data_IF_283896626399
#
_entry.id   IF_283896626399
#
_cell.length_a   1.000
_cell.length_b   1.000
_cell.length_c   1.000
_cell.angle_alpha   90.00
_cell.angle_beta   90.00
_cell.angle_gamma   90.00
#
_symmetry.space_group_name_H-M   'P 1'
#
loop_
_entity.id
_entity.type
_entity.pdbx_description
1 polymer ?
#
# COMPACT_ATOMS: atom_id res chain seq x y z
N UNK A 1 -45.21 31.39 43.65
CA UNK A 1 -43.97 30.56 43.12
C UNK A 1 -43.18 31.70 42.06
N UNK A 2 -42.46 32.25 42.19
CA UNK A 2 -42.43 33.03 41.46
C UNK A 2 -40.65 34.11 41.31
N UNK A 3 -39.74 33.42 41.59
CA UNK A 3 -38.42 33.43 42.04
C UNK A 3 -37.31 32.58 40.50
N UNK A 4 -36.29 33.10 40.26
CA UNK A 4 -35.27 33.20 39.42
C UNK A 4 -36.22 32.62 37.85
N UNK A 5 -36.01 33.44 36.69
CA UNK A 5 -35.17 33.34 35.63
C UNK A 5 -35.18 34.31 34.54
N UNK A 6 -34.39 35.15 35.07
CA UNK A 6 -33.77 36.47 34.61
C UNK A 6 -31.92 36.17 34.20
N UNK A 7 -31.39 35.48 34.94
CA UNK A 7 -30.10 35.54 34.78
C UNK A 7 -29.49 34.86 34.00
N UNK A 8 -29.86 34.05 33.06
CA UNK A 8 -29.42 32.79 32.08
C UNK A 8 -29.66 33.33 30.90
N UNK A 9 -29.74 34.55 30.31
CA UNK A 9 -30.28 34.94 28.91
C UNK A 9 -29.09 35.74 28.32
N UNK A 10 -28.21 36.04 28.85
CA UNK A 10 -26.74 36.47 28.15
C UNK A 10 -25.84 35.12 27.03
N UNK A 11 -26.22 34.75 28.22
CA UNK A 11 -24.45 33.50 27.75
C UNK A 11 -24.75 32.09 26.57
N UNK A 12 -26.32 32.37 26.26
CA UNK A 12 -26.81 31.18 25.06
C UNK A 12 -26.81 32.11 23.36
N UNK A 13 -26.69 33.16 23.26
CA UNK A 13 -26.58 33.85 22.49
C UNK A 13 -24.95 34.22 21.80
N UNK A 14 -24.17 33.62 22.66
CA UNK A 14 -22.27 33.43 22.09
C UNK A 14 -22.43 32.26 21.50
N UNK A 15 -23.05 31.09 21.35
CA UNK A 15 -22.51 29.67 21.26
C UNK A 15 -22.77 29.12 20.23
N UNK A 16 -24.20 29.77 19.39
CA UNK A 16 -24.83 29.92 18.21
C UNK A 16 -24.47 30.82 17.08
N UNK A 17 -22.98 31.02 16.77
CA UNK A 17 -22.89 31.03 15.54
C UNK A 17 -23.42 30.44 14.24
N UNK A 18 -23.87 30.61 14.01
CA UNK A 18 -24.65 30.13 12.81
C UNK A 18 -23.91 29.31 11.69
N UNK A 19 -24.14 27.88 11.67
CA UNK A 19 -23.08 27.13 11.02
C UNK A 19 -22.03 27.63 9.95
N UNK A 20 -21.10 28.23 9.98
CA UNK A 20 -20.01 28.89 9.06
C UNK A 20 -20.46 28.37 7.81
N UNK A 21 -21.16 28.68 6.69
CA UNK A 21 -21.20 28.17 5.25
C UNK A 21 -20.43 28.62 4.86
N UNK A 22 -19.22 27.73 4.37
CA UNK A 22 -18.29 28.09 3.80
C UNK A 22 -17.94 29.71 3.42
N UNK A 23 -17.23 30.17 3.71
CA UNK A 23 -17.00 31.91 2.89
C UNK A 23 -16.46 31.62 2.07
N UNK A 24 -17.60 31.24 1.10
CA UNK A 24 -17.46 31.82 -0.80
C UNK A 24 -16.81 33.03 -1.14
N UNK A 25 -15.86 34.07 -0.21
CA UNK A 25 -15.41 34.86 -0.31
C UNK A 25 -14.29 34.87 -1.45
N UNK A 26 -14.08 33.82 -2.18
CA UNK A 26 -13.26 33.72 -3.63
C UNK A 26 -12.98 34.49 -4.46
N UNK A 27 -12.11 35.33 -4.36
CA UNK A 27 -11.84 36.28 -5.42
C UNK A 27 -11.01 35.46 -6.92
N UNK A 28 -11.83 35.77 -7.70
CA UNK A 28 -10.78 35.09 -8.74
C UNK A 28 -9.69 35.66 -9.14
N UNK A 29 -9.02 36.41 -8.96
CA UNK A 29 -7.67 36.94 -8.95
C UNK A 29 -6.61 35.83 -7.77
N UNK A 30 -7.23 35.74 -7.24
CA UNK A 30 -6.52 35.24 -5.70
C UNK A 30 -6.58 33.46 -6.64
N UNK A 31 -7.29 33.02 -6.93
CA UNK A 31 -7.38 31.15 -7.82
C UNK A 31 -5.85 31.70 -8.68
N UNK A 32 -6.16 32.52 -9.17
CA UNK A 32 -5.10 32.35 -10.66
C UNK A 32 -4.11 33.04 -10.21
N UNK A 33 -3.42 33.21 -9.37
CA UNK A 33 -1.60 33.52 -8.64
C UNK A 33 -1.35 32.19 -8.86
N UNK A 34 -2.08 31.37 -8.45
CA UNK A 34 -1.66 29.98 -7.85
C UNK A 34 -0.87 28.95 -9.44
N UNK A 35 -0.39 30.15 -10.03
CA UNK A 35 -0.30 29.01 -11.56
C UNK A 35 1.31 28.52 -11.30
N UNK A 36 1.64 27.13 -10.85
CA UNK A 36 2.52 26.22 -10.57
C UNK A 36 3.61 26.34 -11.74
N UNK A 37 4.99 26.81 -11.77
CA UNK A 37 5.84 26.82 -12.70
C UNK A 37 5.83 25.86 -13.81
N UNK A 38 6.19 26.19 -15.46
CA UNK A 38 6.32 25.14 -16.13
C UNK A 38 6.78 23.57 -15.73
N UNK A 39 8.38 23.74 -15.07
CA UNK A 39 9.43 23.18 -14.63
C UNK A 39 8.76 22.27 -13.43
N UNK A 40 7.68 22.50 -12.57
CA UNK A 40 7.28 21.81 -11.49
C UNK A 40 6.42 20.91 -11.56
N UNK A 41 4.97 21.71 -12.91
CA UNK A 41 4.22 20.83 -13.30
C UNK A 41 4.85 19.53 -14.47
N UNK A 42 5.92 19.88 -15.05
CA UNK A 42 6.35 18.97 -15.90
C UNK A 42 7.04 17.84 -14.57
N UNK A 43 7.96 18.10 -13.79
CA UNK A 43 7.68 16.91 -12.35
C UNK A 43 6.70 16.01 -12.16
N UNK A 44 5.23 16.98 -11.82
CA UNK A 44 4.66 16.29 -11.11
C UNK A 44 3.50 15.21 -12.26
N UNK A 45 3.57 16.11 -13.45
CA UNK A 45 3.59 14.98 -14.62
C UNK A 45 4.01 13.72 -14.73
N UNK A 46 5.85 13.79 -15.12
CA UNK A 46 6.38 12.70 -15.41
C UNK A 46 6.13 11.59 -13.98
N UNK A 47 5.86 12.45 -12.36
CA UNK A 47 6.03 11.25 -11.23
C UNK A 47 4.18 10.62 -11.76
N UNK A 48 3.20 11.07 -12.20
CA UNK A 48 2.22 10.92 -12.32
C UNK A 48 2.00 9.62 -13.39
N UNK A 49 2.87 9.89 -14.46
CA UNK A 49 2.91 8.65 -15.70
C UNK A 49 3.34 7.78 -15.16
N UNK A 50 5.42 7.64 -14.26
CA UNK A 50 5.85 6.74 -13.41
C UNK A 50 5.01 6.01 -12.40
N UNK A 51 4.62 6.68 -11.99
CA UNK A 51 3.61 5.48 -10.40
C UNK A 51 2.51 4.81 -11.29
N UNK A 52 1.43 5.31 -12.71
CA UNK A 52 0.70 4.30 -13.43
C UNK A 52 1.78 2.99 -14.02
N UNK A 53 2.57 3.57 -14.88
CA UNK A 53 3.29 2.70 -15.23
C UNK A 53 4.09 1.85 -14.38
N UNK A 54 4.36 2.12 -12.72
CA UNK A 54 5.50 1.22 -11.88
C UNK A 54 3.90 0.23 -11.17
N UNK A 55 2.29 0.66 -10.84
CA UNK A 55 1.61 -0.33 -10.24
C UNK A 55 0.99 -1.15 -11.14
N UNK A 56 0.65 -1.13 -12.90
CA UNK A 56 0.11 -1.60 -13.57
C UNK A 56 1.05 -3.13 -13.44
N UNK A 57 2.16 -3.33 -13.64
CA UNK A 57 2.84 -4.70 -14.04
C UNK A 57 2.52 -5.24 -12.87
N UNK A 58 2.20 -4.76 -11.39
CA UNK A 58 2.44 -5.96 -10.06
C UNK A 58 0.62 -6.10 -10.25
N UNK A 59 -0.23 -5.46 -10.69
CA UNK A 59 -2.03 -5.94 -10.60
C UNK A 59 -1.46 -6.72 -11.72
N UNK A 60 -1.64 -6.93 -12.76
CA UNK A 60 -1.36 -7.78 -13.50
C UNK A 60 -0.51 -9.27 -13.18
N UNK A 61 0.45 -9.05 -12.51
CA UNK A 61 0.72 -10.16 -11.69
C UNK A 61 0.16 -10.78 -11.04
N UNK A 62 -0.74 -10.07 -10.38
CA UNK A 62 -1.40 -10.34 -9.28
C UNK A 62 -2.65 -11.03 -9.81
N UNK A 63 -3.09 -10.91 -11.30
CA UNK A 63 -4.43 -11.23 -11.84
C UNK A 63 -4.15 -12.68 -12.73
N UNK A 64 -2.94 -12.58 -13.23
CA UNK A 64 -2.13 -13.69 -14.34
C UNK A 64 -1.77 -14.74 -13.50
N UNK A 65 -1.32 -14.39 -12.35
CA UNK A 65 -0.63 -15.74 -10.92
C UNK A 65 -1.86 -16.36 -10.22
N UNK A 66 -2.44 -15.75 -10.39
CA UNK A 66 -3.74 -16.12 -9.22
C UNK A 66 -3.82 -16.44 -7.99
N UNK A 67 -2.78 -16.18 -7.42
CA UNK A 67 -2.00 -16.42 -6.23
C UNK A 67 -1.87 -14.99 -5.50
N UNK A 68 -2.25 -15.17 -4.03
CA UNK A 68 -2.04 -13.81 -3.17
C UNK A 68 -0.39 -14.52 -2.06
N UNK A 69 0.26 -15.55 -2.62
CA UNK A 69 1.41 -15.94 -1.89
C UNK A 69 2.48 -14.82 -1.50
N UNK A 70 2.94 -14.82 -0.57
CA UNK A 70 3.71 -13.75 -0.52
C UNK A 70 3.36 -11.81 0.06
N UNK A 71 2.23 -11.62 -0.19
CA UNK A 71 1.80 -10.56 0.36
C UNK A 71 1.08 -10.42 1.95
N UNK A 72 1.69 -9.59 2.52
CA UNK A 72 1.57 -9.68 3.97
C UNK A 72 0.62 -8.42 4.09
N UNK A 73 -0.56 -9.14 4.99
CA UNK A 73 -1.63 -8.60 5.00
C UNK A 73 -1.24 -7.41 6.03
N UNK A 74 -0.82 -7.35 7.31
CA UNK A 74 -0.42 -6.03 8.04
C UNK A 74 0.41 -5.39 7.13
N UNK A 75 1.27 -5.67 6.49
CA UNK A 75 2.06 -4.93 5.88
C UNK A 75 1.37 -4.02 4.70
N UNK A 76 0.30 -4.74 4.26
CA UNK A 76 -0.86 -3.54 3.59
C UNK A 76 -1.43 -2.80 4.07
N UNK A 77 -2.16 -3.42 5.35
CA UNK A 77 -2.81 -2.68 5.92
C UNK A 77 -1.82 -1.67 6.89
N UNK A 78 -0.80 -1.40 7.49
CA UNK A 78 -0.28 -0.15 7.84
C UNK A 78 -0.23 0.85 6.51
N UNK A 79 0.12 0.13 5.54
CA UNK A 79 0.64 1.08 4.12
C UNK A 79 -0.79 1.71 3.64
N UNK A 80 -2.08 1.23 3.80
CA UNK A 80 -3.35 1.97 3.24
C UNK A 80 -3.82 2.87 4.19
N UNK A 81 -3.60 2.62 5.85
CA UNK A 81 -3.82 3.16 6.85
C UNK A 81 -3.14 4.64 6.36
N UNK A 82 -1.75 4.24 6.32
CA UNK A 82 -0.59 5.35 6.01
C UNK A 82 -1.45 6.39 5.10
N UNK A 83 -1.26 5.41 3.61
CA UNK A 83 -1.55 6.40 2.27
C UNK A 83 -3.17 6.93 2.88
N UNK A 84 -3.71 6.59 3.10
CA UNK A 84 -5.39 7.65 3.79
C UNK A 84 -5.01 8.28 4.18
N UNK A 85 -4.54 8.35 5.36
CA UNK A 85 -3.49 9.36 6.55
C UNK A 85 -3.33 10.62 5.68
N UNK A 86 -2.36 10.19 4.55
CA UNK A 86 -1.42 11.11 3.73
C UNK A 86 -2.11 11.76 2.67
N UNK A 87 -3.37 10.41 2.15
CA UNK A 87 -3.99 11.53 1.26
C UNK A 87 -5.15 13.02 1.56
N UNK A 88 -5.63 12.21 2.75
CA UNK A 88 -6.31 13.35 3.69
C UNK A 88 -5.60 14.50 4.71
N UNK A 89 -4.68 13.99 4.27
CA UNK A 89 -3.48 15.25 5.14
C UNK A 89 -3.28 16.61 3.79
N UNK A 90 -2.94 16.08 2.92
CA UNK A 90 -2.91 16.85 1.39
C UNK A 90 -3.89 17.46 1.01
N UNK A 91 -5.40 16.66 1.37
CA UNK A 91 -6.91 17.07 0.36
C UNK A 91 -6.83 18.61 1.54
N UNK A 92 -6.83 18.57 2.71
CA UNK A 92 -7.16 19.39 3.83
C UNK A 92 -6.12 20.58 3.30
N UNK A 93 -4.92 20.31 3.48
CA UNK A 93 -4.10 21.20 3.23
C UNK A 93 -4.00 22.35 1.70
N UNK A 94 -4.48 21.46 0.87
CA UNK A 94 -4.67 22.05 -0.61
C UNK A 94 -6.20 22.67 -0.55
N UNK A 95 -6.96 22.26 0.30
CA UNK A 95 -8.88 22.67 0.11
C UNK A 95 -8.78 23.95 -0.37
N UNK A 96 -8.13 24.89 -0.38
CA UNK A 96 -8.25 26.25 -1.17
C UNK A 96 -8.19 25.86 -2.93
N UNK A 97 -7.37 25.43 -3.40
CA UNK A 97 -6.81 25.18 -4.68
C UNK A 97 -7.96 23.86 -5.14
N UNK A 98 -8.70 23.59 -4.09
CA UNK A 98 -9.80 22.54 -4.32
C UNK A 98 -10.98 23.39 -4.15
N UNK A 99 -11.31 24.81 -3.85
CA UNK A 99 -12.85 25.33 -4.14
C UNK A 99 -12.41 25.77 -5.17
N UNK A 100 -11.31 26.95 -5.39
CA UNK A 100 -11.05 27.30 -6.50
C UNK A 100 -11.47 26.20 -7.78
N UNK A 101 -11.47 25.49 -8.10
CA UNK A 101 -11.93 24.55 -9.27
C UNK A 101 -13.18 24.79 -9.32
N UNK A 102 -14.20 25.37 -8.78
CA UNK A 102 -15.85 25.74 -9.09
C UNK A 102 -15.38 26.86 -9.89
N UNK A 103 -14.39 27.74 -10.21
CA UNK A 103 -14.25 28.91 -11.34
C UNK A 103 -13.58 28.96 -12.13
N UNK A 104 -12.55 27.59 -12.15
CA UNK A 104 -11.31 27.46 -13.26
C UNK A 104 -12.21 26.53 -14.10
N UNK A 105 -11.78 26.56 -15.23
CA UNK A 105 -11.56 24.97 -16.39
C UNK A 105 -11.02 23.57 -15.90
N UNK A 106 -11.41 22.97 -16.18
CA UNK A 106 -11.06 21.55 -15.51
C UNK A 106 -9.65 20.89 -15.73
N UNK A 107 -9.15 21.96 -17.13
CA UNK A 107 -7.65 21.08 -16.86
C UNK A 107 -6.77 22.38 -16.55
N UNK A 108 -7.12 23.66 -15.79
CA UNK A 108 -6.52 24.64 -14.97
C UNK A 108 -6.72 23.91 -13.67
N UNK A 109 -7.76 23.82 -13.30
CA UNK A 109 -8.08 22.53 -11.79
C UNK A 109 -7.22 21.26 -11.99
N UNK A 110 -7.08 21.22 -12.62
CA UNK A 110 -6.07 19.50 -12.69
C UNK A 110 -4.49 19.70 -12.23
N UNK A 111 -4.34 21.06 -12.95
CA UNK A 111 -2.85 21.77 -12.75
C UNK A 111 -2.76 21.86 -11.20
N UNK A 112 -3.37 22.65 -10.86
CA UNK A 112 -3.37 23.63 -9.32
C UNK A 112 -3.56 22.30 -8.50
N UNK A 113 -4.49 21.41 -8.52
CA UNK A 113 -4.79 20.20 -8.05
C UNK A 113 -4.05 18.73 -8.50
N UNK A 114 -2.89 18.63 -9.01
CA UNK A 114 -1.97 17.66 -9.53
C UNK A 114 -1.44 16.80 -8.34
N UNK A 115 -0.68 17.27 -7.23
CA UNK A 115 -0.72 16.56 -5.94
C UNK A 115 -1.57 15.94 -5.70
N UNK A 116 -2.92 16.45 -5.37
CA UNK A 116 -4.13 15.72 -4.67
C UNK A 116 -4.79 14.44 -6.22
N UNK A 117 -4.51 14.64 -7.15
CA UNK A 117 -5.05 13.78 -8.19
C UNK A 117 -3.88 12.17 -8.22
N UNK A 118 -2.78 12.48 -8.02
CA UNK A 118 -1.38 11.85 -7.62
C UNK A 118 -1.49 10.79 -6.36
N UNK A 119 -2.05 11.44 -5.68
CA UNK A 119 -2.20 10.44 -4.19
C UNK A 119 -3.53 9.72 -4.34
N UNK A 120 -4.43 10.03 -5.22
CA UNK A 120 -5.64 10.30 -5.32
C UNK A 120 -4.98 8.89 -6.08
N UNK A 121 -4.54 8.63 -7.12
CA UNK A 121 -4.55 7.74 -8.41
C UNK A 121 -3.35 6.57 -7.18
N UNK A 122 -2.34 7.00 -6.62
CA UNK A 122 -1.64 6.10 -5.71
C UNK A 122 -2.29 5.30 -4.63
N UNK A 123 -3.39 6.03 -3.78
CA UNK A 123 -4.37 5.50 -2.86
C UNK A 123 -4.91 4.31 -3.29
N UNK A 124 -5.62 4.59 -4.89
CA UNK A 124 -6.53 4.08 -5.60
C UNK A 124 -6.09 2.40 -6.16
N UNK A 125 -4.37 2.70 -6.89
CA UNK A 125 -3.77 1.64 -6.93
C UNK A 125 -3.49 0.48 -5.68
N UNK A 126 -2.97 1.01 -4.82
CA UNK A 126 -3.26 0.37 -3.67
C UNK A 126 -4.31 -0.21 -2.76
N UNK A 127 -5.33 0.30 -2.81
CA UNK A 127 -6.71 -0.18 -2.17
C UNK A 127 -7.13 -1.32 -3.47
N UNK A 128 -6.86 -1.39 -4.77
CA UNK A 128 -7.31 -1.99 -5.61
C UNK A 128 -6.84 -3.55 -5.46
N UNK A 129 -5.88 -3.73 -4.56
CA UNK A 129 -5.34 -5.27 -4.26
C UNK A 129 -5.98 -5.77 -3.74
N UNK A 130 -6.99 -5.37 -2.46
CA UNK A 130 -7.62 -5.88 -1.49
C UNK A 130 -8.81 -6.75 -2.05
N UNK A 131 -10.10 -6.23 -3.25
CA UNK A 131 -10.40 -6.47 -3.78
C UNK A 131 -9.90 -7.98 -4.87
N UNK A 132 -8.67 -7.67 -5.27
CA UNK A 132 -8.11 -8.35 -6.16
C UNK A 132 -8.27 -9.76 -5.45
N UNK A 133 -7.14 -9.74 -4.44
CA UNK A 133 -6.63 -10.73 -3.57
C UNK A 133 -8.35 -11.81 -3.36
N UNK A 134 -9.36 -10.59 -2.49
CA UNK A 134 -10.33 -11.23 -2.72
C UNK A 134 -11.18 -12.37 -3.86
N UNK A 135 -10.91 -11.58 -5.03
CA UNK A 135 -11.22 -12.52 -6.20
C UNK A 135 -10.90 -13.63 -6.14
N UNK A 136 -9.45 -13.77 -6.07
CA UNK A 136 -8.65 -14.78 -6.21
C UNK A 136 -8.85 -16.00 -5.76
N UNK A 137 -9.25 -15.55 -4.10
CA UNK A 137 -9.41 -16.61 -2.75
C UNK A 137 -10.84 -17.56 -3.25
N UNK A 138 -11.47 -16.43 -3.99
CA UNK A 138 -12.95 -17.05 -4.10
C UNK A 138 -13.06 -18.02 -5.02
N UNK A 139 -11.85 -17.57 -6.70
CA UNK A 139 -11.80 -18.50 -7.56
C UNK A 139 -11.07 -19.91 -7.00
N UNK A 140 -10.44 -19.97 -6.21
CA UNK A 140 -9.37 -20.91 -5.78
C UNK A 140 -10.77 -21.80 -5.27
N UNK A 141 -11.17 -20.74 -4.18
CA UNK A 141 -12.13 -21.82 -3.38
C UNK A 141 -13.11 -22.38 -4.10
N UNK A 142 -13.44 -22.00 -4.91
CA UNK A 142 -14.36 -22.55 -6.14
C UNK A 142 -14.27 -23.74 -6.69
N UNK A 143 -13.08 -23.63 -7.18
CA UNK A 143 -12.45 -24.70 -8.03
C UNK A 143 -12.05 -26.03 -7.05
N UNK A 144 -12.03 -26.39 -5.74
CA UNK A 144 -12.03 -27.34 -5.09
C UNK A 144 -13.13 -27.69 -4.30
N UNK A 145 -14.36 -27.37 -4.52
CA UNK A 145 -15.38 -27.85 -4.87
C UNK A 145 -15.85 -28.63 -5.59
N UNK A 146 -15.18 -29.02 -6.92
CA UNK A 146 -15.36 -29.94 -7.78
C UNK A 146 -15.06 -31.20 -7.06
N UNK A 147 -15.56 -32.57 -7.00
CA UNK A 147 -15.13 -33.62 -6.27
C UNK A 147 -14.32 -34.69 -6.91
N UNK A 148 -13.57 -33.65 -8.13
CA UNK A 148 -12.93 -35.45 -8.85
C UNK A 148 -11.42 -35.47 -8.96
N UNK A 149 -10.61 -34.53 -7.86
CA UNK A 149 -9.34 -34.90 -7.76
C UNK A 149 -8.19 -34.19 -7.03
N UNK A 150 -8.56 -34.93 -5.53
CA UNK A 150 -7.01 -35.18 -5.22
C UNK A 150 -7.45 -35.59 -3.67
N UNK A 151 -7.18 -37.29 -3.22
CA UNK A 151 -6.95 -37.80 -2.30
C UNK A 151 -5.91 -36.68 -1.50
N UNK A 152 -6.07 -36.71 -0.35
CA UNK A 152 -5.32 -36.63 0.95
C UNK A 152 -4.73 -35.75 1.15
N UNK A 153 -4.86 -34.52 0.85
CA UNK A 153 -4.86 -33.10 1.52
C UNK A 153 -6.06 -32.51 2.21
N UNK A 154 -6.44 -32.59 3.41
CA UNK A 154 -7.50 -31.96 3.93
C UNK A 154 -7.69 -30.40 3.05
N UNK A 155 -9.26 -30.07 3.09
CA UNK A 155 -9.40 -28.49 2.26
C UNK A 155 -8.85 -27.84 3.25
N UNK A 156 -8.16 -26.70 2.68
CA UNK A 156 -7.26 -25.79 3.69
C UNK A 156 -8.13 -25.14 4.36
N UNK A 157 -8.72 -25.16 5.59
CA UNK A 157 -9.53 -24.99 6.03
C UNK A 157 -9.80 -23.04 6.07
N UNK A 158 -10.71 -23.00 5.64
CA UNK A 158 -10.60 -21.39 5.31
C UNK A 158 -9.47 -20.87 5.92
N UNK A 159 -8.20 -20.52 5.27
CA UNK A 159 -6.91 -20.35 5.67
C UNK A 159 -7.00 -19.31 7.02
N UNK A 160 -5.88 -18.96 8.18
CA UNK A 160 -6.50 -18.30 9.06
C UNK A 160 -5.84 -17.18 8.38
N UNK A 161 -4.77 -16.86 6.95
CA UNK A 161 -4.67 -15.85 6.42
C UNK A 161 -5.79 -15.17 5.90
N UNK A 162 -6.99 -15.91 5.16
CA UNK A 162 -8.30 -15.30 4.43
C UNK A 162 -9.01 -14.54 5.57
N UNK A 163 -8.86 -15.40 6.73
CA UNK A 163 -10.19 -14.49 7.87
C UNK A 163 -9.56 -13.10 7.98
N UNK A 164 -7.82 -13.11 8.61
CA UNK A 164 -7.20 -12.21 8.46
C UNK A 164 -7.22 -10.77 7.38
N UNK A 165 -7.06 -11.57 6.25
CA UNK A 165 -7.53 -10.78 5.21
C UNK A 165 -9.25 -10.03 4.87
N UNK A 166 -9.68 -10.86 5.26
CA UNK A 166 -10.78 -10.24 5.22
C UNK A 166 -11.06 -8.88 6.78
N UNK A 167 -10.64 -9.23 7.79
CA UNK A 167 -10.65 -8.40 8.92
C UNK A 167 -9.86 -7.21 8.55
N UNK A 168 -8.71 -7.38 7.81
CA UNK A 168 -7.68 -6.43 7.24
C UNK A 168 -8.86 -5.20 6.47
N UNK A 169 -9.20 -5.80 5.75
CA UNK A 169 -10.36 -5.08 4.81
C UNK A 169 -11.20 -4.29 5.59
N UNK A 170 -12.01 -4.51 6.27
CA UNK A 170 -13.11 -4.11 7.22
C UNK A 170 -12.36 -3.01 7.83
N UNK A 171 -11.37 -3.66 8.77
CA UNK A 171 -10.38 -2.19 9.33
C UNK A 171 -9.88 -1.26 8.37
N UNK A 172 -9.44 -1.22 7.21
CA UNK A 172 -9.24 -0.14 6.15
C UNK A 172 -10.53 0.59 5.72
N UNK A 173 -11.93 -0.07 5.43
CA UNK A 173 -12.86 0.60 5.12
C UNK A 173 -13.43 1.33 6.35
N UNK A 174 -13.19 0.67 7.38
CA UNK A 174 -13.92 1.49 9.04
C UNK A 174 -12.69 2.71 9.19
N UNK A 175 -11.28 2.80 8.92
CA UNK A 175 -10.37 3.77 9.07
C UNK A 175 -11.05 5.01 8.01
N UNK A 176 -11.04 4.58 7.00
CA UNK A 176 -11.03 5.83 5.81
C UNK A 176 -12.45 6.25 5.76
N UNK A 177 -13.93 5.90 6.34
CA UNK A 177 -15.12 6.37 6.49
C UNK A 177 -14.81 7.06 7.75
N UNK A 178 -14.24 6.75 9.07
CA UNK A 178 -13.77 7.71 10.08
C UNK A 178 -12.61 9.02 9.89
N UNK A 179 -11.87 8.83 8.91
CA UNK A 179 -11.32 10.06 8.53
C UNK A 179 -12.19 10.54 7.58
N UNK A 180 -12.69 10.85 7.00
CA UNK A 180 -13.51 11.13 5.60
C UNK A 180 -14.82 11.61 6.37
N UNK A 181 -15.40 11.17 7.59
CA UNK A 181 -16.01 11.53 8.24
C UNK A 181 -15.93 12.81 8.70
N UNK A 182 -14.50 12.48 9.99
CA UNK A 182 -13.90 14.10 10.92
C UNK A 182 -13.86 14.85 9.40
N UNK A 183 -13.18 14.68 8.57
CA UNK A 183 -12.39 15.46 7.53
C UNK A 183 -13.37 16.50 6.96
N UNK A 184 -14.71 15.83 6.50
CA UNK A 184 -15.91 16.26 5.80
C UNK A 184 -16.50 17.59 7.16
N UNK A 185 -16.56 16.88 8.20
CA UNK A 185 -17.42 17.51 9.50
C UNK A 185 -16.61 18.77 9.48
N UNK A 186 -15.06 18.96 9.82
CA UNK A 186 -14.20 19.81 9.89
C UNK A 186 -14.32 21.25 8.75
N UNK A 187 -13.97 20.94 7.80
CA UNK A 187 -14.17 21.35 6.40
C UNK A 187 -15.51 21.73 5.93
N UNK A 188 -16.86 21.39 6.83
CA UNK A 188 -18.16 21.84 6.52
C UNK A 188 -18.46 22.80 7.80
N UNK A 189 -17.96 22.44 8.77
CA UNK A 189 -18.28 23.06 9.93
C UNK A 189 -17.66 24.04 10.76
N UNK A 190 -16.41 24.16 10.87
CA UNK A 190 -15.18 25.06 11.03
C UNK A 190 -14.77 25.33 10.07
N UNK A 191 -14.09 25.17 8.87
CA UNK A 191 -13.76 25.57 7.66
C UNK A 191 -12.71 25.17 7.20
N UNK A 192 -11.80 26.05 6.17
CA UNK A 192 -10.22 25.52 6.26
C UNK A 192 -9.42 25.00 7.10
N UNK A 193 -8.21 25.16 6.60
CA UNK A 193 -6.64 25.22 7.11
C UNK A 193 -6.19 26.32 7.72
N UNK A 194 -6.98 27.70 7.35
CA UNK A 194 -6.96 28.25 8.42
C UNK A 194 -7.10 28.64 9.95
N UNK A 195 -8.19 27.62 9.89
CA UNK A 195 -9.12 27.05 11.16
C UNK A 195 -8.13 26.23 12.25
N UNK A 196 -7.73 26.25 13.43
CA UNK A 196 -6.81 25.82 14.75
C UNK A 196 -7.23 24.07 14.53
N UNK A 197 -8.72 23.93 14.30
CA UNK A 197 -9.27 22.28 14.78
C UNK A 197 -8.63 22.19 13.26
N UNK A 198 -9.11 22.09 11.95
CA UNK A 198 -8.69 21.92 10.49
C UNK A 198 -7.22 21.43 10.52
N UNK A 199 -6.34 22.37 11.06
CA UNK A 199 -5.22 22.35 10.81
C UNK A 199 -4.45 21.37 11.35
N UNK A 200 -5.26 21.72 12.63
CA UNK A 200 -4.51 20.27 14.29
C UNK A 200 -4.55 18.99 13.04
N UNK A 201 -6.16 18.58 12.85
CA UNK A 201 -6.35 17.67 11.98
C UNK A 201 -5.37 16.70 11.00
N UNK A 202 -5.40 17.89 10.37
CA UNK A 202 -4.73 17.90 9.33
C UNK A 202 -2.69 17.30 9.79
N UNK A 203 -2.27 17.95 10.37
CA UNK A 203 -1.00 17.75 11.05
C UNK A 203 -0.98 16.17 11.71
N UNK A 204 -2.03 15.89 12.59
CA UNK A 204 -2.18 14.60 13.00
C UNK A 204 -2.34 13.40 12.23
N UNK A 205 -2.95 13.96 11.26
CA UNK A 205 -2.99 12.66 9.90
C UNK A 205 -1.02 12.43 9.09
N UNK A 206 -0.55 13.68 9.09
CA UNK A 206 0.44 13.79 8.78
C UNK A 206 1.11 13.06 9.57
N UNK A 207 1.49 13.25 10.46
CA UNK A 207 2.20 12.16 11.55
C UNK A 207 2.19 11.08 11.68
N UNK A 208 0.84 10.76 12.33
CA UNK A 208 0.04 9.30 12.01
C UNK A 208 0.46 8.24 10.45
N UNK A 209 0.40 9.28 9.78
CA UNK A 209 0.85 8.25 8.42
C UNK A 209 2.41 7.96 8.47
N UNK A 210 3.21 8.80 8.59
CA UNK A 210 4.59 8.52 9.35
C UNK A 210 5.15 7.76 9.69
N UNK A 211 4.17 7.43 11.22
CA UNK A 211 4.09 6.62 12.00
C UNK A 211 3.79 5.16 11.07
N UNK A 212 2.95 4.79 10.92
CA UNK A 212 2.43 3.87 10.20
C UNK A 212 3.26 3.49 9.23
N UNK A 213 4.17 4.31 8.61
CA UNK A 213 4.83 4.09 7.27
C UNK A 213 5.78 3.70 7.38
N UNK A 214 6.62 4.05 9.27
CA UNK A 214 7.48 3.52 9.66
C UNK A 214 7.65 1.92 9.86
N UNK A 215 6.57 1.85 10.84
CA UNK A 215 5.87 0.36 11.18
C UNK A 215 6.02 -0.45 9.88
N UNK A 216 5.41 0.41 8.96
CA UNK A 216 5.61 -0.72 8.01
C UNK A 216 7.10 -1.12 7.22
N UNK A 217 7.39 -0.38 7.07
CA UNK A 217 9.23 -0.45 6.18
C UNK A 217 10.03 -1.11 7.39
N UNK A 218 10.14 -0.69 8.54
CA UNK A 218 11.05 -1.10 9.61
C UNK A 218 11.07 -2.87 9.48
N UNK A 219 9.97 -3.42 10.14
CA UNK A 219 10.30 -4.66 10.39
C UNK A 219 10.68 -5.50 8.97
N UNK A 220 9.77 -4.82 8.19
CA UNK A 220 10.45 -5.68 6.52
C UNK A 220 11.67 -5.52 6.19
N UNK A 221 12.69 -4.25 6.93
CA UNK A 221 13.88 -3.77 6.61
C UNK A 221 14.86 -4.93 7.54
N UNK A 222 14.04 -5.09 8.80
CA UNK A 222 15.20 -6.15 9.29
C UNK A 222 14.50 -7.85 9.17
N UNK A 223 13.72 -8.01 8.93
CA UNK A 223 13.44 -9.07 8.31
C UNK A 223 14.11 -10.14 7.07
N UNK A 224 14.28 -8.63 6.05
CA UNK A 224 14.95 -8.76 4.84
C UNK A 224 16.81 -8.90 5.17
N UNK A 225 17.31 -8.28 6.12
CA UNK A 225 18.39 -8.27 6.78
C UNK A 225 18.75 -9.65 7.59
N UNK A 226 17.51 -10.30 8.08
CA UNK A 226 17.59 -11.55 9.27
C UNK A 226 18.04 -12.60 7.84
N UNK A 227 17.00 -12.94 6.97
CA UNK A 227 16.79 -13.67 5.70
C UNK A 227 18.18 -13.78 4.59
N UNK A 228 18.45 -12.75 4.39
CA UNK A 228 19.79 -12.19 3.66
C UNK A 228 18.39 -12.82 1.96
N UNK A 229 17.48 -12.59 1.92
CA UNK A 229 16.77 -13.08 1.10
C UNK A 229 15.78 -11.87 0.80
N UNK A 230 15.02 -11.25 -0.63
CA UNK A 230 14.55 -10.66 -0.88
C UNK A 230 12.95 -11.36 -1.55
N UNK A 231 12.11 -11.25 -0.74
CA UNK A 231 10.69 -11.83 -0.48
C UNK A 231 10.11 -11.73 -1.24
N UNK A 232 8.43 -11.34 -1.64
CA UNK A 232 7.90 -11.14 -2.72
C UNK A 232 7.81 -9.98 -2.93
N UNK A 233 8.54 -8.77 -2.71
CA UNK A 233 8.97 -7.57 -2.77
C UNK A 233 9.20 -7.59 -4.20
N UNK A 234 8.31 -6.38 -5.21
CA UNK A 234 9.16 -5.88 -6.49
C UNK A 234 10.15 -4.89 -6.35
N UNK A 235 11.07 -5.66 -6.79
CA UNK A 235 12.87 -4.97 -6.89
C UNK A 235 12.43 -3.81 -8.25
N UNK A 236 11.78 -4.04 -9.01
CA UNK A 236 11.54 -3.54 -10.66
C UNK A 236 10.58 -2.08 -9.61
N UNK A 237 9.44 -2.42 -8.89
CA UNK A 237 8.48 -1.26 -8.50
C UNK A 237 9.06 -0.53 -7.94
N UNK A 238 9.54 -0.71 -6.62
CA UNK A 238 11.03 -0.17 -5.54
C UNK A 238 11.82 0.69 -6.59
N UNK A 239 12.76 0.32 -7.57
CA UNK A 239 13.21 0.82 -7.95
C UNK A 239 12.91 2.36 -8.88
N UNK A 240 11.42 2.16 -9.38
CA UNK A 240 10.69 3.16 -9.93
C UNK A 240 9.80 4.17 -8.63
N UNK A 241 9.38 3.57 -7.58
CA UNK A 241 9.02 4.32 -6.98
C UNK A 241 9.77 4.87 -6.03
N UNK A 242 11.18 4.80 -5.55
CA UNK A 242 11.86 5.30 -4.47
C UNK A 242 12.35 6.96 -5.14
N UNK A 243 12.92 6.40 -6.04
CA UNK A 243 13.10 8.31 -6.68
C UNK A 243 11.83 9.11 -6.85
N UNK A 244 11.19 8.61 -7.34
CA UNK A 244 9.68 9.08 -7.49
C UNK A 244 8.72 9.31 -5.94
N UNK A 245 9.42 9.07 -4.56
CA UNK A 245 9.16 9.38 -3.79
C UNK A 245 9.94 10.64 -3.36
N UNK A 246 11.10 10.79 -3.40
CA UNK A 246 12.04 11.78 -3.17
C UNK A 246 11.76 13.43 -4.03
N UNK A 247 11.72 12.92 -5.68
CA UNK A 247 10.79 13.80 -6.57
C UNK A 247 9.37 15.01 -5.72
N UNK A 248 8.62 13.42 -5.69
CA UNK A 248 6.86 14.07 -4.83
C UNK A 248 7.51 14.95 -3.93
N UNK A 249 8.40 14.39 -2.87
CA UNK A 249 8.52 15.27 -1.71
C UNK A 249 8.87 16.35 -1.98
N UNK A 250 10.22 16.73 -2.90
CA UNK A 250 10.26 17.87 -3.41
C UNK A 250 9.44 18.70 -4.42
N UNK A 251 8.63 18.61 -4.77
CA UNK A 251 7.57 19.06 -5.41
C UNK A 251 6.48 19.60 -4.44
N UNK A 252 6.31 18.81 -3.30
CA UNK A 252 5.15 19.36 -1.85
C UNK A 252 5.53 20.52 -1.38
N UNK A 253 7.49 20.06 -1.44
CA UNK A 253 8.12 20.74 -0.44
C UNK A 253 8.22 22.73 -1.23
N UNK A 254 8.32 22.45 -3.00
CA UNK A 254 8.30 24.16 -3.26
C UNK A 254 7.26 24.50 -3.01
N UNK A 255 6.34 24.25 -3.33
CA UNK A 255 4.66 25.01 -2.92
C UNK A 255 4.78 26.07 -1.92
N UNK A 256 4.38 27.32 -2.39
CA UNK A 256 4.64 28.66 -1.09
C UNK A 256 4.08 28.59 0.13
N UNK A 257 2.84 27.75 -0.55
CA UNK A 257 1.86 27.89 1.34
C UNK A 257 2.05 26.25 1.74
N UNK A 258 3.63 25.31 1.50
CA UNK A 258 4.32 23.83 2.02
C UNK A 258 3.50 23.96 3.62
N UNK A 259 2.92 23.14 4.07
CA UNK A 259 3.19 22.64 5.67
C UNK A 259 4.54 21.09 5.46
N UNK A 260 5.07 21.16 6.44
CA UNK A 260 6.11 19.94 6.28
C UNK A 260 5.80 18.76 6.94
N UNK A 261 3.99 18.77 7.00
CA UNK A 261 3.30 17.24 7.54
C UNK A 261 3.06 17.07 6.00
N UNK A 262 2.88 17.67 5.18
CA UNK A 262 2.54 17.14 3.91
C UNK A 262 3.68 16.69 2.82
N UNK A 263 5.37 16.75 2.86
CA UNK A 263 5.91 16.42 2.10
C UNK A 263 7.05 15.58 3.07
N UNK A 264 6.74 15.81 4.31
CA UNK A 264 7.98 14.89 5.31
C UNK A 264 8.10 13.61 5.17
N UNK A 265 6.80 12.76 5.20
CA UNK A 265 6.01 11.58 5.04
C UNK A 265 6.63 10.84 3.90
N UNK A 266 6.75 11.59 2.89
CA UNK A 266 7.17 10.84 1.44
C UNK A 266 8.62 11.01 1.79
N UNK A 267 9.36 12.24 2.56
CA UNK A 267 10.60 11.86 2.30
C UNK A 267 10.84 10.93 3.13
N UNK A 268 10.58 10.68 4.27
CA UNK A 268 11.00 9.27 5.16
C UNK A 268 10.53 8.15 4.38
N UNK A 269 10.01 8.42 4.09
CA UNK A 269 9.14 6.89 3.43
C UNK A 269 10.22 6.36 2.15
N UNK A 270 10.52 7.72 1.40
CA UNK A 270 11.65 7.40 0.55
C UNK A 270 12.92 6.89 1.06
N UNK A 271 13.50 7.51 2.11
CA UNK A 271 14.68 7.06 2.89
C UNK A 271 14.20 5.61 3.44
N UNK A 272 13.26 5.48 3.89
CA UNK A 272 13.02 3.42 4.48
C UNK A 272 13.05 2.67 2.99
N UNK A 273 12.10 3.36 2.23
CA UNK A 273 12.02 2.29 0.51
C UNK A 273 13.48 2.00 0.04
N UNK A 274 14.56 3.26 0.45
CA UNK A 274 15.71 3.37 -0.56
C UNK A 274 16.66 2.21 0.40
N UNK A 275 16.39 2.39 1.74
CA UNK A 275 16.91 1.43 2.49
C UNK A 275 17.17 -0.23 2.23
N UNK A 276 15.78 -0.29 1.98
CA UNK A 276 15.23 -1.71 1.72
C UNK A 276 15.75 -1.94 0.22
N UNK A 277 15.43 -1.13 -0.69
CA UNK A 277 15.55 -1.55 -1.97
C UNK A 277 17.19 -1.66 -2.27
N UNK A 278 18.30 -0.70 -1.73
CA UNK A 278 20.11 -1.20 -2.02
C UNK A 278 19.91 -2.45 -0.92
N UNK A 279 19.45 -2.62 0.18
CA UNK A 279 19.43 -4.38 0.36
C UNK A 279 19.34 -5.39 -0.39
N UNK A 280 18.02 -5.00 -1.25
CA UNK A 280 17.12 -6.28 -2.20
C UNK A 280 18.17 -6.26 -3.43
N UNK A 281 19.01 -5.36 -3.69
CA UNK A 281 19.64 -5.21 -4.71
C UNK A 281 20.92 -5.61 -4.23
N UNK A 282 21.45 -5.67 -3.38
CA UNK A 282 22.92 -6.22 -2.80
C UNK A 282 22.61 -7.90 -3.05
N UNK A 283 21.22 -8.57 -1.99
CA UNK A 283 21.08 -9.59 -1.62
C UNK A 283 20.87 -10.34 -3.42
N UNK A 284 20.20 -10.02 -4.12
CA UNK A 284 20.12 -10.36 -5.29
C UNK A 284 21.39 -10.81 -6.20
N UNK A 285 21.98 -9.53 -6.32
CA UNK A 285 23.32 -9.77 -7.10
C UNK A 285 24.00 -10.90 -5.98
N UNK A 286 24.28 -11.10 -5.33
CA UNK A 286 24.91 -11.80 -3.82
C UNK A 286 24.23 -13.35 -4.44
N UNK A 287 23.35 -13.64 -4.86
CA UNK A 287 22.60 -14.63 -4.79
C UNK A 287 22.76 -15.24 -6.33
N UNK A 288 22.96 -14.59 -6.91
CA UNK A 288 24.02 -14.58 -8.79
C UNK A 288 24.53 -14.97 -8.46
N UNK A 289 25.58 -14.04 -7.92
CA UNK A 289 26.95 -14.75 -7.89
C UNK A 289 27.65 -16.33 -7.46
N UNK A 290 26.54 -16.82 -6.05
CA UNK A 290 26.46 -17.71 -5.68
C UNK A 290 25.72 -19.23 -6.82
N UNK A 291 25.44 -18.48 -7.66
CA UNK A 291 24.97 -20.16 -8.95
C UNK A 291 23.52 -19.98 -8.61
N UNK A 292 23.11 -19.86 -7.55
CA UNK A 292 21.32 -19.58 -7.24
C UNK A 292 20.66 -18.56 -8.92
N UNK A 293 19.81 -19.19 -9.36
CA UNK A 293 19.51 -19.03 -10.53
C UNK A 293 18.53 -17.58 -10.22
N UNK A 294 18.09 -16.81 -11.19
CA UNK A 294 17.37 -15.74 -11.00
C UNK A 294 15.93 -15.60 -10.27
N UNK A 295 16.42 -15.06 -8.92
CA UNK A 295 15.04 -15.09 -7.87
C UNK A 295 13.91 -14.31 -8.42
N UNK A 296 13.23 -15.29 -9.58
CA UNK A 296 11.83 -15.37 -10.08
C UNK A 296 11.06 -16.15 -8.93
N UNK A 297 11.04 -15.71 -7.84
CA UNK A 297 11.07 -17.12 -6.66
C UNK A 297 9.14 -17.02 -6.93
N UNK A 298 8.84 -17.81 -7.90
CA UNK A 298 7.03 -18.32 -8.03
C UNK A 298 7.07 -19.08 -6.74
N UNK A 299 7.97 -19.21 -5.57
CA UNK A 299 8.03 -20.33 -4.92
C UNK A 299 8.19 -20.27 -3.44
N UNK A 300 7.01 -19.62 -2.75
CA UNK A 300 7.00 -19.75 -1.05
C UNK A 300 7.46 -20.96 -0.76
N UNK A 301 7.27 -22.17 -1.53
CA UNK A 301 7.13 -23.59 -1.11
C UNK A 301 8.70 -24.32 -0.56
N UNK A 302 9.68 -23.62 -1.07
CA UNK A 302 11.12 -24.26 -0.57
C UNK A 302 12.29 -23.01 0.11
N UNK A 303 12.06 -23.11 1.30
CA UNK A 303 13.65 -22.49 2.07
C UNK A 303 13.18 -23.27 3.49
N UNK A 304 12.26 -23.99 3.98
CA UNK A 304 12.31 -24.73 5.05
C UNK A 304 12.73 -26.03 4.24
N UNK A 305 13.67 -27.06 5.08
CA UNK A 305 13.12 -28.89 4.88
C UNK A 305 11.77 -29.05 5.60
N UNK A 306 11.58 -30.77 5.22
CA UNK A 306 10.58 -30.81 6.07
C UNK A 306 10.66 -30.98 7.51
N UNK A 307 11.50 -30.85 8.20
CA UNK A 307 11.87 -30.31 9.69
C UNK A 307 11.78 -28.87 10.22
N UNK A 308 11.25 -28.18 9.32
CA UNK A 308 10.74 -26.82 9.34
C UNK A 308 12.16 -25.65 9.98
N UNK A 309 13.64 -26.39 9.46
CA UNK A 309 15.00 -25.33 9.57
C UNK A 309 14.98 -24.60 8.28
N UNK A 310 15.81 -23.46 7.96
CA UNK A 310 16.03 -23.01 7.02
C UNK A 310 17.32 -23.86 6.32
N UNK A 311 16.56 -24.02 4.96
CA UNK A 311 17.86 -25.32 4.02
C UNK A 311 19.38 -24.28 4.26
N UNK A 312 20.44 -25.18 4.69
CA UNK A 312 22.04 -24.65 4.71
C UNK A 312 22.30 -24.94 3.16
N UNK A 313 23.15 -24.22 2.50
CA UNK A 313 24.04 -23.84 1.57
C UNK A 313 24.71 -25.49 1.19
N UNK A 314 23.68 -26.15 0.21
CA UNK A 314 24.62 -28.08 0.02
C UNK A 314 26.07 -27.56 -0.28
N UNK A 315 27.20 -27.63 -0.31
CA UNK A 315 28.15 -28.19 -1.06
C UNK A 315 28.00 -28.53 -2.00
N UNK A 316 28.37 -28.18 -3.22
CA UNK A 316 28.45 -29.09 -4.42
C UNK A 316 29.38 -30.23 -3.84
N UNK A 317 29.21 -31.45 -3.82
CA UNK A 317 30.06 -32.40 -3.65
C UNK A 317 30.03 -32.33 -5.58
N UNK A 318 31.39 -32.27 -6.38
CA UNK A 318 32.03 -32.68 -7.43
C UNK A 318 32.56 -33.58 -6.87
N UNK A 319 31.79 -34.83 -7.30
CA UNK A 319 32.45 -36.06 -7.18
C UNK A 319 31.11 -37.23 -7.65
N UNK A 320 30.74 -36.93 -8.83
CA UNK A 320 30.11 -38.17 -9.49
C UNK A 320 30.51 -38.00 -10.97
N UNK A 321 32.14 -38.87 -10.99
CA UNK A 321 32.50 -39.04 -12.26
C UNK A 321 33.07 -40.66 -11.61
N UNK A 322 32.31 -41.49 -11.48
CA UNK A 322 32.75 -42.73 -12.17
C UNK A 322 31.69 -43.62 -11.13
N UNK A 323 31.35 -44.27 -11.27
CA UNK A 323 30.67 -45.72 -12.09
C UNK A 323 29.55 -46.24 -13.03
N UNK A 324 29.59 -47.45 -13.62
CA UNK A 324 29.23 -47.58 -14.68
C UNK A 324 28.00 -48.40 -14.67
N UNK A 325 26.97 -48.28 -15.28
CA UNK A 325 25.81 -48.92 -15.59
C UNK A 325 25.83 -50.54 -15.24
N UNK A 326 24.66 -51.05 -14.17
CA UNK A 326 23.67 -52.24 -14.22
C UNK A 326 22.36 -52.18 -14.18
N UNK A 327 21.58 -53.10 -15.02
CA UNK A 327 20.37 -53.10 -15.21
C UNK A 327 19.43 -54.08 -14.24
N UNK A 328 18.18 -53.63 -14.33
CA UNK A 328 16.69 -54.48 -13.80
C UNK A 328 16.78 -54.89 -12.15
N UNK A 329 15.48 -54.42 -11.94
CA UNK A 329 14.35 -55.25 -11.81
C UNK A 329 13.12 -54.51 -11.31
N UNK A 330 12.21 -54.69 -12.17
CA UNK A 330 10.80 -54.23 -11.45
C UNK A 330 10.20 -55.94 -11.53
N UNK A 331 8.97 -55.43 -10.23
CA UNK A 331 8.36 -56.48 -9.60
C UNK A 331 6.55 -55.96 -10.43
N UNK A 332 6.32 -57.06 -11.28
CA UNK A 332 5.28 -57.16 -12.00
C UNK A 332 4.01 -57.31 -10.93
N UNK A 333 2.89 -57.22 -10.34
CA UNK A 333 1.80 -57.78 -9.98
C UNK A 333 0.65 -57.92 -10.60
N UNK A 334 0.77 -59.09 -10.97
CA UNK A 334 -0.37 -60.05 -12.05
C UNK A 334 -0.70 -61.19 -11.20
N UNK A 335 -1.89 -61.72 -10.99
CA UNK A 335 -3.04 -62.26 -10.70
C UNK A 335 -2.07 -63.99 -10.17
N UNK A 336 -2.50 -64.54 -8.88
CA UNK A 336 -2.35 -66.25 -8.76
C UNK A 336 -3.84 -65.85 -8.19
N UNK A 337 -4.78 -67.09 -9.19
CA UNK A 337 -6.42 -67.50 -8.22
C UNK A 337 -5.99 -69.23 -8.82
N UNK A 338 -6.24 -69.88 -7.89
CA UNK A 338 -6.32 -71.41 -7.89
C UNK A 338 -4.92 -72.51 -8.02
N UNK A 339 -5.28 -73.53 -6.98
CA UNK A 339 -5.54 -74.99 -6.58
C UNK A 339 -4.76 -75.87 -7.36
N UNK A 340 -3.89 -76.71 -7.35
CA UNK A 340 -4.45 -78.20 -6.40
C UNK A 340 -3.11 -78.47 -5.48
N UNK A 341 -3.71 -79.67 -4.07
CA UNK A 341 -3.52 -80.71 -3.87
C UNK A 341 -4.24 -80.79 -2.34
#
# INVERSE_FOLDING_TARGET
>A
AGLRLRFLRPHIEQTWKPAAVVDLNLNPEDCQKNEQSPLELGIDVFITLGLLVSYLPQHYRIIKIKSSEGLNPIFLLLGTLSATSSLFNVIILEFKPIQCCSLLSAVECAKTTISVIQLGIQWTMFVLVYPLCRRIYIDVSRLWYLPLIHYGRPPIARSREWKVSIAVLYAVIVHFLLVLSVTVYLLVLVGDSSQRETYLWAGFLGVISMMMASVQYLPQIWTTWKMKAVGALSIPMMLMQTPGAFLFAYSLASKEDNNWTTWIVFFVTGCLQGILLVMAICWHFRAKHMGYGPFDVTDAEVLYDSDGRPMRPGRHSATDERSPLRPDNQPNYASVIHEED
#
